data_IF_931268277891
#
_entry.id   IF_931268277891
#
_cell.length_a   1.000
_cell.length_b   1.000
_cell.length_c   1.000
_cell.angle_alpha   90.00
_cell.angle_beta   90.00
_cell.angle_gamma   90.00
#
_symmetry.space_group_name_H-M   'P 1'
#
loop_
_entity.id
_entity.type
_entity.pdbx_description
1 polymer ?
#
# COMPACT_ATOMS: atom_id res chain seq x y z
N UNK A 1 -12.36 -4.79 17.02
CA UNK A 1 -10.93 -4.39 16.45
C UNK A 1 -11.41 -3.97 15.48
N UNK A 2 -11.45 -2.30 15.16
CA UNK A 2 -11.86 -1.74 13.53
C UNK A 2 -10.40 -2.08 12.53
N UNK A 3 -10.23 -3.27 11.90
CA UNK A 3 -8.77 -3.17 11.11
C UNK A 3 -9.17 -2.32 10.25
N UNK A 4 -8.35 -1.26 10.19
CA UNK A 4 -8.12 -0.07 8.83
C UNK A 4 -7.33 -0.93 7.81
N UNK A 5 -8.10 -1.46 6.56
CA UNK A 5 -7.38 -1.23 5.44
C UNK A 5 -7.16 0.04 4.75
N UNK A 6 -5.69 0.27 4.63
CA UNK A 6 -5.62 1.48 3.82
C UNK A 6 -5.32 1.30 2.37
N UNK A 7 -5.84 1.10 1.15
CA UNK A 7 -5.49 1.34 -0.20
C UNK A 7 -5.48 3.00 -0.68
N UNK A 8 -4.29 2.94 -0.98
CA UNK A 8 -3.59 4.11 -1.56
C UNK A 8 -3.14 3.90 -3.12
N UNK A 9 -4.27 4.06 -4.12
CA UNK A 9 -3.96 3.80 -5.48
C UNK A 9 -3.62 5.17 -6.13
N UNK A 10 -2.19 5.33 -6.29
CA UNK A 10 -1.14 6.11 -6.92
C UNK A 10 -1.14 5.91 -8.11
N UNK A 11 -2.19 6.46 -8.91
CA UNK A 11 -2.16 5.94 -10.42
C UNK A 11 -1.19 6.97 -11.16
N UNK A 12 0.07 6.58 -11.25
CA UNK A 12 1.03 7.69 -12.22
C UNK A 12 2.37 8.36 -11.31
N UNK A 13 2.99 9.23 -12.72
CA UNK A 13 3.81 10.04 -12.21
C UNK A 13 3.59 11.42 -11.71
N UNK A 14 2.13 11.70 -11.09
CA UNK A 14 1.40 12.73 -10.81
C UNK A 14 1.83 12.41 -9.40
N UNK A 15 2.17 14.18 -8.89
CA UNK A 15 2.71 13.69 -7.22
C UNK A 15 1.49 13.93 -6.56
N UNK A 16 1.35 13.04 -5.80
CA UNK A 16 -0.18 12.94 -4.46
C UNK A 16 0.09 14.29 -4.23
N UNK A 17 -1.31 14.83 -4.34
CA UNK A 17 -1.59 16.10 -3.27
C UNK A 17 -0.69 16.90 -2.03
N UNK A 18 -0.57 17.31 -1.55
CA UNK A 18 0.45 17.63 0.10
C UNK A 18 -1.18 16.76 1.00
N UNK A 19 -1.74 17.59 1.09
CA UNK A 19 -2.92 17.41 2.20
C UNK A 19 -2.68 15.58 1.83
N UNK A 20 -3.34 15.05 1.09
CA UNK A 20 -3.40 13.95 0.51
C UNK A 20 -2.74 12.64 1.14
N UNK A 21 -1.15 13.38 0.95
CA UNK A 21 0.17 12.76 1.73
C UNK A 21 0.52 13.26 3.25
N UNK A 22 -0.01 14.21 3.85
CA UNK A 22 0.31 14.61 4.95
C UNK A 22 -1.19 13.61 5.91
N UNK A 23 -2.18 13.66 5.11
CA UNK A 23 -3.41 12.58 6.18
C UNK A 23 -2.98 10.99 5.73
N UNK A 24 -2.61 10.49 4.70
CA UNK A 24 -1.52 9.25 4.51
C UNK A 24 -0.68 9.45 5.84
N UNK A 25 0.09 9.89 5.86
CA UNK A 25 1.15 9.87 6.98
C UNK A 25 0.88 10.04 8.15
N UNK A 26 -0.27 10.92 8.44
CA UNK A 26 -0.82 10.73 9.85
C UNK A 26 -1.26 9.44 10.40
N UNK A 27 -1.97 8.75 9.20
CA UNK A 27 -2.92 7.54 9.12
C UNK A 27 -2.28 6.30 9.44
N UNK A 28 -0.83 6.64 8.73
CA UNK A 28 -0.04 5.15 8.78
C UNK A 28 0.53 5.09 10.23
N UNK A 29 0.42 5.52 11.41
CA UNK A 29 0.54 5.08 12.92
C UNK A 29 -0.47 4.11 13.01
N UNK A 30 -1.59 4.31 12.45
CA UNK A 30 -2.60 2.93 13.24
C UNK A 30 -3.01 2.20 11.76
N UNK A 31 -1.98 1.80 10.90
CA UNK A 31 -2.30 1.02 9.84
C UNK A 31 -1.86 -0.77 10.38
N UNK A 32 -3.05 -1.50 10.61
CA UNK A 32 -2.36 -3.01 10.69
C UNK A 32 -1.74 -3.67 9.37
N UNK A 33 -2.09 -2.93 8.59
CA UNK A 33 -2.43 -3.54 6.68
C UNK A 33 -1.75 -2.73 5.63
N UNK A 34 -0.87 -2.56 5.12
CA UNK A 34 -0.55 -1.49 3.90
C UNK A 34 -0.51 -2.12 2.75
N UNK A 35 -1.63 -1.93 1.92
CA UNK A 35 -1.91 -2.39 0.60
C UNK A 35 -1.79 -1.37 -0.76
N UNK A 36 -0.37 -1.46 -1.41
CA UNK A 36 -0.24 -0.38 -2.52
C UNK A 36 0.35 -1.28 -4.06
N UNK A 37 0.35 -0.30 -5.12
CA UNK A 37 0.36 -0.79 -6.53
C UNK A 37 1.33 0.09 -7.37
N UNK A 38 2.19 1.04 -7.00
CA UNK A 38 3.38 1.78 -7.64
C UNK A 38 4.25 0.76 -7.51
N UNK A 39 5.41 1.33 -8.48
CA UNK A 39 6.56 0.77 -8.39
C UNK A 39 7.55 1.32 -7.14
N UNK A 40 7.47 1.46 -6.02
CA UNK A 40 7.88 1.86 -4.69
C UNK A 40 9.21 3.27 -5.33
N UNK A 41 8.94 3.66 -6.26
CA UNK A 41 10.17 4.29 -6.65
C UNK A 41 9.76 6.08 -6.67
N UNK A 42 8.70 6.17 -6.82
CA UNK A 42 8.47 7.53 -6.85
C UNK A 42 7.88 8.49 -5.58
N UNK A 43 9.33 8.77 -5.80
CA UNK A 43 9.40 9.89 -4.28
C UNK A 43 8.19 11.16 -4.67
N UNK A 44 7.10 12.15 -3.92
CA UNK A 44 7.10 11.38 -1.77
C UNK A 44 6.40 10.25 -1.45
N UNK A 45 5.56 9.91 -2.76
CA UNK A 45 4.80 8.55 -2.63
C UNK A 45 5.35 7.62 -1.92
N UNK A 46 6.68 7.27 -1.94
CA UNK A 46 7.70 5.94 -1.57
C UNK A 46 7.86 6.03 0.03
N UNK A 47 7.62 6.78 0.73
CA UNK A 47 7.69 7.37 1.93
C UNK A 47 6.45 6.62 2.84
N UNK A 48 5.26 6.25 2.25
CA UNK A 48 4.02 5.95 2.73
C UNK A 48 4.42 4.42 3.14
N UNK A 49 4.97 3.41 2.71
CA UNK A 49 5.41 2.36 2.79
C UNK A 49 6.35 2.23 3.75
N UNK A 50 7.12 2.83 4.07
CA UNK A 50 8.53 2.89 4.76
C UNK A 50 7.81 3.61 5.99
N UNK A 51 6.76 4.38 6.14
CA UNK A 51 6.32 4.84 7.36
C UNK A 51 5.31 3.57 8.07
N UNK A 52 4.14 3.07 7.21
CA UNK A 52 3.42 2.09 7.68
C UNK A 52 4.75 0.77 8.22
N UNK A 53 5.33 1.13 7.52
CA UNK A 53 6.33 -0.57 7.92
C UNK A 53 7.11 -0.52 9.54
N UNK A 54 7.48 1.20 9.30
CA UNK A 54 8.19 1.59 10.50
C UNK A 54 7.46 1.65 11.94
N UNK A 55 6.10 1.81 11.45
CA UNK A 55 4.66 1.90 12.66
C UNK A 55 4.45 0.42 12.60
N UNK A 56 4.81 -0.49 12.38
CA UNK A 56 4.67 -2.48 12.57
C UNK A 56 3.64 -2.62 11.99
N UNK A 57 3.66 -1.71 10.25
CA UNK A 57 1.84 -2.57 9.52
C UNK A 57 2.55 -3.40 8.80
N UNK A 58 1.98 -4.69 8.49
CA UNK A 58 2.58 -5.48 7.25
C UNK A 58 2.18 -4.37 5.74
N UNK A 59 3.29 -4.50 5.25
CA UNK A 59 3.34 -3.80 3.93
C UNK A 59 3.25 -4.75 2.64
N UNK A 60 2.65 -4.56 2.09
CA UNK A 60 2.06 -5.43 0.65
C UNK A 60 1.88 -4.60 -0.79
N UNK A 61 2.64 -5.34 -1.61
CA UNK A 61 2.93 -4.40 -2.87
C UNK A 61 2.19 -5.53 -3.69
N UNK A 62 1.15 -4.78 -4.40
CA UNK A 62 0.38 -5.42 -5.76
C UNK A 62 0.87 -5.38 -6.75
N UNK A 63 1.24 -5.78 -7.80
CA UNK A 63 1.53 -5.71 -8.93
C UNK A 63 1.64 -6.77 -9.99
N UNK A 64 1.45 -6.61 -11.65
CA UNK A 64 1.34 -7.80 -12.67
C UNK A 64 2.67 -8.29 -12.62
N UNK A 65 3.99 -7.55 -12.49
CA UNK A 65 5.07 -8.01 -13.00
C UNK A 65 5.80 -7.66 -11.56
N UNK A 66 6.68 -8.76 -11.54
CA UNK A 66 7.55 -8.99 -10.65
C UNK A 66 8.70 -7.68 -10.31
N UNK A 67 8.55 -7.06 -8.86
CA UNK A 67 9.65 -6.16 -8.98
C UNK A 67 10.35 -5.92 -8.03
N UNK A 68 11.54 -5.67 -7.95
CA UNK A 68 12.14 -5.68 -6.76
C UNK A 68 11.88 -4.57 -5.74
N UNK A 69 11.48 -5.43 -4.74
CA UNK A 69 11.21 -4.98 -3.14
C UNK A 69 11.99 -5.07 -2.21
N UNK A 70 11.75 -4.27 -0.76
CA UNK A 70 12.43 -4.72 -0.01
C UNK A 70 11.82 -6.21 0.57
N UNK A 71 12.95 -7.39 1.33
CA UNK A 71 12.53 -8.69 1.89
C UNK A 71 11.73 -8.35 2.89
N UNK A 72 11.65 -6.97 3.30
CA UNK A 72 10.14 -7.27 4.33
C UNK A 72 8.76 -7.16 4.04
N UNK A 73 9.40 -6.91 2.82
CA UNK A 73 7.46 -6.34 1.97
C UNK A 73 6.89 -7.91 1.58
N UNK A 74 5.85 -7.88 1.36
CA UNK A 74 4.79 -9.13 0.71
C UNK A 74 4.92 -8.51 -0.51
N UNK A 75 4.37 -9.49 -1.88
CA UNK A 75 4.48 -9.23 -2.89
C UNK A 75 3.22 -10.47 -3.25
N UNK A 76 2.27 -9.83 -3.59
CA UNK A 76 0.58 -10.81 -4.40
C UNK A 76 1.33 -9.69 -6.08
N UNK A 77 1.52 -11.36 -6.92
CA UNK A 77 1.67 -10.85 -8.32
C UNK A 77 0.30 -11.34 -9.26
N UNK A 78 -0.47 -10.47 -9.38
CA UNK A 78 -1.49 -10.50 -10.57
C UNK A 78 -1.83 -8.55 -10.63
N UNK A 79 -2.83 -8.97 -11.64
CA UNK A 79 -3.91 -7.73 -11.79
C UNK A 79 -4.76 -7.33 -10.74
N UNK A 80 -4.48 -5.95 -10.30
CA UNK A 80 -4.61 -5.62 -9.13
C UNK A 80 -6.17 -5.43 -8.57
N UNK A 81 -6.88 -5.27 -9.87
CA UNK A 81 -8.33 -5.64 -9.67
C UNK A 81 -8.70 -6.83 -9.29
N UNK A 82 -8.24 -7.89 -9.67
CA UNK A 82 -8.34 -9.65 -9.16
C UNK A 82 -7.76 -9.44 -7.90
N UNK A 83 -6.62 -9.28 -7.67
CA UNK A 83 -6.20 -8.98 -6.20
C UNK A 83 -6.83 -8.53 -5.06
N UNK A 84 -6.92 -7.64 -5.17
CA UNK A 84 -8.08 -6.53 -4.61
C UNK A 84 -9.46 -6.92 -4.17
N UNK A 85 -10.52 -7.82 -5.13
CA UNK A 85 -11.94 -8.60 -5.19
C UNK A 85 -11.61 -9.74 -4.51
N UNK A 86 -10.31 -10.84 -4.96
CA UNK A 86 -9.88 -11.55 -3.37
C UNK A 86 -10.01 -11.15 -2.36
N UNK A 87 -8.84 -10.19 -1.61
CA UNK A 87 -8.77 -9.65 -0.54
C UNK A 87 -10.38 -9.49 0.20
N UNK A 88 -11.21 -8.89 -0.81
CA UNK A 88 -12.82 -8.77 -0.33
C UNK A 88 -13.04 -9.70 0.02
N UNK A 89 -13.34 -10.44 -1.02
CA UNK A 89 -14.18 -11.65 -1.00
C UNK A 89 -13.76 -12.69 0.71
N UNK A 90 -12.32 -12.86 0.89
CA UNK A 90 -11.89 -13.29 2.03
C UNK A 90 -12.04 -12.90 3.03
N UNK A 91 -11.96 -11.21 3.02
CA UNK A 91 -12.41 -10.44 4.48
C UNK A 91 -14.09 -10.19 4.80
N UNK A 92 -14.92 -10.54 4.18
CA UNK A 92 -16.16 -10.44 4.21
C UNK A 92 -16.86 -11.82 4.14
N UNK A 93 -15.87 -12.95 4.95
CA UNK A 93 -16.46 -14.18 4.88
C UNK A 93 -16.67 -14.66 6.17
#
# INVERSE_FOLDING_TARGET
MNHLLAFILIAGPERLPEDARSAGLAAAEEWDVYLYRYSGIVYPAAELPLCAWSNGATVVHIHPVRLGISSQEHFLQGPTSVMTQTLLHETSG
#
